data_IF_857574553658
#
_entry.id   IF_857574553658
#
_cell.length_a   1.000
_cell.length_b   1.000
_cell.length_c   1.000
_cell.angle_alpha   90.00
_cell.angle_beta   90.00
_cell.angle_gamma   90.00
#
_symmetry.space_group_name_H-M   'P 1'
#
loop_
_entity.id
_entity.type
_entity.pdbx_description
1 polymer ?
#
# COMPACT_ATOMS: atom_id res chain seq x y z
N UNK A 1 7.16 -2.15 36.30
CA UNK A 1 8.38 -1.39 36.53
C UNK A 1 8.21 -0.12 36.30
N UNK A 2 7.30 0.63 35.90
CA UNK A 2 6.93 2.00 35.82
C UNK A 2 6.55 2.32 37.49
N UNK A 3 5.73 1.19 38.06
CA UNK A 3 5.31 1.46 39.54
C UNK A 3 6.72 1.46 40.63
N UNK A 4 8.07 0.66 40.26
CA UNK A 4 9.24 0.98 41.06
C UNK A 4 9.93 2.71 40.90
N UNK A 5 9.48 2.82 39.95
CA UNK A 5 9.97 4.52 39.41
C UNK A 5 9.46 5.37 40.16
N UNK A 6 8.13 4.78 40.51
CA UNK A 6 6.94 6.11 40.98
C UNK A 6 7.19 6.01 42.46
N UNK A 7 7.57 4.92 42.94
CA UNK A 7 8.15 4.93 44.08
C UNK A 7 9.74 5.18 45.08
N UNK A 8 10.60 6.16 43.83
CA UNK A 8 11.23 6.61 44.53
C UNK A 8 11.21 8.39 44.37
N UNK A 9 10.44 9.16 44.11
CA UNK A 9 9.24 10.33 43.99
C UNK A 9 9.65 10.44 45.88
N UNK A 10 10.81 11.86 45.96
CA UNK A 10 11.05 11.65 47.36
C UNK A 10 9.54 13.10 47.87
N UNK A 11 8.66 13.59 47.69
CA UNK A 11 7.49 13.79 47.49
C UNK A 11 6.76 12.29 47.88
N UNK A 12 6.45 11.23 47.86
CA UNK A 12 6.21 10.37 48.16
C UNK A 12 5.97 10.06 49.30
N UNK A 13 7.55 9.90 49.97
CA UNK A 13 8.38 9.47 51.33
C UNK A 13 7.58 10.54 52.05
N UNK A 14 8.07 12.19 51.90
CA UNK A 14 7.45 12.97 52.59
C UNK A 14 6.24 13.44 53.07
N UNK A 15 4.96 13.09 51.95
CA UNK A 15 3.64 13.23 52.73
C UNK A 15 3.40 11.60 53.37
N UNK A 16 4.24 10.33 53.38
CA UNK A 16 3.64 9.24 54.16
C UNK A 16 4.23 9.66 55.36
N UNK A 17 5.23 10.42 55.68
CA UNK A 17 5.82 10.60 56.68
C UNK A 17 4.92 11.55 57.40
N UNK A 18 3.97 12.66 57.16
CA UNK A 18 3.02 13.84 57.44
C UNK A 18 2.12 12.60 58.15
N UNK A 19 1.64 11.92 57.33
CA UNK A 19 0.21 10.53 57.68
C UNK A 19 0.60 10.31 58.80
N UNK A 20 1.75 9.64 59.12
CA UNK A 20 2.41 9.19 60.26
C UNK A 20 1.57 9.53 61.95
N UNK A 21 1.43 10.70 61.52
CA UNK A 21 0.84 11.22 63.12
C UNK A 21 -0.26 11.00 63.57
N UNK A 22 -0.81 10.43 62.45
CA UNK A 22 -2.45 9.65 62.87
C UNK A 22 -2.45 8.42 63.32
N UNK A 23 -1.92 8.01 64.47
CA UNK A 23 -2.27 6.55 64.99
C UNK A 23 -3.74 6.84 65.58
N UNK A 24 -4.21 5.89 65.37
CA UNK A 24 -5.83 5.61 66.12
C UNK A 24 -5.60 4.40 66.34
N UNK A 25 -6.06 4.50 67.55
CA UNK A 25 -5.59 2.89 68.34
C UNK A 25 -6.96 1.60 67.66
N UNK A 26 -6.24 0.63 67.79
CA UNK A 26 -7.21 -0.81 67.22
C UNK A 26 -8.70 -0.75 67.37
N UNK A 27 -8.89 -0.46 68.39
CA UNK A 27 -10.17 -1.08 69.10
C UNK A 27 -11.72 -0.26 68.64
N UNK A 28 -11.22 0.87 67.62
CA UNK A 28 -12.52 1.77 66.87
C UNK A 28 -13.01 1.25 65.89
N UNK A 29 -12.03 0.74 65.00
CA UNK A 29 -12.43 0.03 63.53
C UNK A 29 -13.06 -1.02 63.37
N UNK A 30 -13.73 -1.84 64.05
CA UNK A 30 -14.42 -2.76 63.83
C UNK A 30 -16.29 -2.80 63.77
N UNK A 31 -16.35 -1.65 63.57
CA UNK A 31 -17.78 -1.37 63.81
C UNK A 31 -18.66 -1.02 62.01
N UNK A 32 -17.27 -0.43 61.21
CA UNK A 32 -17.77 0.12 59.73
C UNK A 32 -16.98 -0.89 58.47
N UNK A 33 -17.61 -1.81 57.84
CA UNK A 33 -16.74 -2.48 56.68
C UNK A 33 -15.85 -2.00 56.01
N UNK A 34 -14.48 -2.26 56.31
CA UNK A 34 -13.45 -1.51 56.21
C UNK A 34 -12.27 -2.71 55.68
N UNK A 35 -12.24 -2.66 54.45
CA UNK A 35 -10.99 -3.39 53.81
C UNK A 35 -9.51 -3.27 54.31
N UNK A 36 -9.34 -4.26 55.54
CA UNK A 36 -8.34 -4.48 55.82
C UNK A 36 -7.09 -4.64 55.00
N UNK A 37 -6.07 -4.47 54.67
CA UNK A 37 -5.11 -4.43 53.53
C UNK A 37 -3.38 -4.90 54.56
N UNK A 38 -3.74 -6.77 54.76
CA UNK A 38 -2.25 -6.55 55.67
C UNK A 38 -1.40 -7.03 54.54
N UNK A 39 -0.15 -6.09 55.38
CA UNK A 39 1.03 -6.17 54.18
C UNK A 39 2.34 -7.37 54.72
N UNK A 40 1.70 -8.41 55.79
CA UNK A 40 2.10 -9.75 55.65
C UNK A 40 1.95 -11.01 54.80
N UNK A 41 0.91 -10.72 53.43
CA UNK A 41 0.96 -11.66 52.75
C UNK A 41 0.33 -10.62 51.03
N UNK A 42 1.40 -10.13 50.40
CA UNK A 42 1.10 -9.91 49.06
C UNK A 42 0.28 -10.64 48.24
N UNK A 43 -1.04 -10.04 48.02
CA UNK A 43 -1.78 -10.82 46.73
C UNK A 43 -1.37 -9.61 45.78
N UNK A 44 -0.75 -10.41 44.61
CA UNK A 44 -0.92 -9.11 43.45
C UNK A 44 -1.79 -8.86 43.08
N UNK A 45 -2.59 -9.57 43.04
CA UNK A 45 -4.47 -9.52 42.16
C UNK A 45 -4.78 -8.54 43.18
N UNK A 46 -4.62 -8.08 45.04
CA UNK A 46 -5.41 -7.25 44.84
C UNK A 46 -4.78 -5.78 44.88
N UNK A 47 -3.46 -5.70 45.20
CA UNK A 47 -2.69 -4.59 44.44
C UNK A 47 -3.54 -3.96 42.79
N UNK A 48 -3.16 -5.42 42.10
CA UNK A 48 -4.03 -4.66 40.52
C UNK A 48 -5.36 -4.18 40.90
N UNK A 49 -6.38 -5.12 41.69
CA UNK A 49 -7.75 -4.47 41.71
C UNK A 49 -7.88 -3.01 41.99
N UNK A 50 -7.21 -2.78 43.63
CA UNK A 50 -6.68 -1.39 44.22
C UNK A 50 -6.56 -0.26 43.58
N UNK A 51 -5.50 -0.38 42.73
CA UNK A 51 -4.87 0.48 41.60
C UNK A 51 -5.75 0.66 40.59
N UNK A 52 -6.58 -0.31 40.41
CA UNK A 52 -7.33 0.00 39.10
C UNK A 52 -8.70 0.50 39.28
N UNK A 53 -9.18 0.33 40.51
CA UNK A 53 -10.17 1.15 41.44
C UNK A 53 -9.82 2.08 41.41
N UNK A 54 -8.63 2.74 41.95
CA UNK A 54 -8.35 3.88 42.52
C UNK A 54 -8.28 4.70 41.14
N UNK A 55 -8.13 4.31 40.09
CA UNK A 55 -7.34 4.86 38.59
C UNK A 55 -8.84 4.79 38.13
N UNK A 56 -9.56 3.89 37.73
CA UNK A 56 -10.99 3.71 37.73
C UNK A 56 -12.07 4.85 38.23
N UNK A 57 -11.88 5.45 39.36
CA UNK A 57 -12.35 6.20 40.14
C UNK A 57 -13.74 5.29 40.72
N UNK A 58 -13.58 4.47 41.07
CA UNK A 58 -14.99 3.08 42.09
C UNK A 58 -14.08 4.22 43.59
N UNK A 59 -15.50 3.87 44.15
CA UNK A 59 -15.46 4.29 45.63
C UNK A 59 -14.30 3.43 46.20
N UNK A 60 -13.65 3.71 46.24
CA UNK A 60 -12.66 2.81 47.98
C UNK A 60 -12.76 2.82 48.99
N UNK A 61 -13.08 2.15 49.80
CA UNK A 61 -13.60 2.81 51.38
C UNK A 61 -12.21 2.34 51.78
N UNK A 62 -11.92 2.95 53.03
CA UNK A 62 -10.77 3.70 53.85
C UNK A 62 -10.00 2.17 54.15
N UNK A 63 -8.93 2.71 53.86
CA UNK A 63 -7.62 1.21 53.45
C UNK A 63 -6.75 1.50 54.55
N UNK A 64 -7.46 0.55 55.57
CA UNK A 64 -7.03 0.15 57.22
C UNK A 64 -5.38 -0.52 56.80
N UNK A 65 -4.20 0.14 56.57
CA UNK A 65 -2.98 -0.71 56.47
C UNK A 65 -2.60 -0.69 57.74
N UNK A 66 -2.37 -2.26 58.51
CA UNK A 66 -1.46 -2.76 59.43
C UNK A 66 -0.45 -3.08 59.15
N UNK A 67 0.74 -2.91 59.89
CA UNK A 67 2.41 -3.06 60.45
C UNK A 67 3.13 -2.04 60.54
N UNK A 68 2.78 -0.46 60.74
CA UNK A 68 3.54 -0.01 61.03
C UNK A 68 4.01 0.82 62.47
N UNK A 69 4.42 -0.21 63.16
CA UNK A 69 4.81 -0.17 64.62
C UNK A 69 5.70 -1.03 64.81
N UNK A 70 6.28 -0.42 65.52
CA UNK A 70 7.74 -1.09 66.39
C UNK A 70 7.42 -1.37 67.58
N UNK A 71 6.04 -1.65 68.13
CA UNK A 71 5.10 -1.96 69.06
C UNK A 71 3.54 -2.35 69.31
N UNK A 72 3.24 -2.72 68.01
CA UNK A 72 2.07 -3.13 68.54
C UNK A 72 1.30 -3.01 67.06
N UNK A 73 0.07 -3.26 66.73
CA UNK A 73 -1.05 -3.23 65.24
C UNK A 73 -1.04 -1.95 65.13
N UNK A 74 -0.51 -0.75 65.42
CA UNK A 74 -0.77 0.58 64.68
C UNK A 74 -1.56 0.30 63.26
N UNK A 75 -2.98 1.09 63.40
CA UNK A 75 -3.90 0.99 62.28
C UNK A 75 -3.54 3.01 61.18
N UNK A 76 -3.06 2.78 60.36
CA UNK A 76 -3.01 4.02 59.65
C UNK A 76 -4.44 4.40 58.66
N UNK A 77 -5.31 5.18 58.66
CA UNK A 77 -6.49 5.32 57.95
C UNK A 77 -5.45 6.85 57.40
N UNK A 78 -5.38 5.87 55.80
CA UNK A 78 -5.28 7.35 54.78
C UNK A 78 -6.72 7.38 54.31
N UNK A 79 -6.92 8.77 54.20
CA UNK A 79 -8.06 9.02 53.20
C UNK A 79 -7.74 8.91 51.72
N UNK A 80 -7.92 8.41 50.68
CA UNK A 80 -7.48 8.08 49.49
C UNK A 80 -7.90 9.14 48.95
N UNK A 81 -9.23 10.01 49.06
CA UNK A 81 -9.34 11.34 48.07
C UNK A 81 -8.48 12.21 47.59
N UNK A 82 -7.67 12.38 48.72
CA UNK A 82 -6.45 13.67 48.44
C UNK A 82 -5.38 13.17 47.47
N UNK A 83 -5.46 12.17 47.13
CA UNK A 83 -4.32 11.51 46.24
C UNK A 83 -4.68 10.98 44.82
N UNK A 84 -6.50 10.80 44.66
CA UNK A 84 -7.28 10.12 43.61
C UNK A 84 -6.84 11.51 42.23
N UNK A 85 -7.25 13.01 42.42
CA UNK A 85 -7.14 13.80 41.62
C UNK A 85 -5.78 13.86 40.84
N UNK A 86 -4.89 14.29 42.01
CA UNK A 86 -3.21 14.14 41.33
C UNK A 86 -2.81 13.49 40.65
N UNK A 87 -3.27 12.43 41.00
CA UNK A 87 -2.89 11.11 40.48
C UNK A 87 -3.34 10.58 39.03
N UNK A 88 -4.54 10.70 38.92
CA UNK A 88 -5.06 10.87 37.62
C UNK A 88 -4.95 11.61 36.64
N UNK A 89 -4.51 13.21 37.06
CA UNK A 89 -3.99 14.18 36.00
C UNK A 89 -3.06 13.61 35.01
N UNK A 90 -1.85 13.37 36.24
CA UNK A 90 -0.55 12.79 35.60
C UNK A 90 -0.78 11.68 34.90
N UNK A 91 -1.67 10.87 35.56
CA UNK A 91 -1.46 9.31 34.48
C UNK A 91 -2.53 9.41 33.13
N UNK A 92 -3.37 10.50 33.08
CA UNK A 92 -4.30 10.82 32.16
C UNK A 92 -3.42 11.63 30.99
N UNK A 93 -2.52 12.17 31.65
CA UNK A 93 -1.45 13.49 30.81
C UNK A 93 -0.75 12.53 30.30
N UNK A 94 0.26 11.68 30.75
CA UNK A 94 1.53 10.81 30.21
C UNK A 94 0.37 9.26 29.39
N UNK A 95 -0.47 9.19 29.89
CA UNK A 95 -1.35 8.25 28.33
C UNK A 95 -1.76 9.21 27.46
N UNK A 96 -2.43 10.42 27.72
CA UNK A 96 -2.35 11.10 26.29
C UNK A 96 -1.38 11.47 25.49
N UNK A 97 -0.23 11.88 26.11
CA UNK A 97 0.85 12.15 25.46
C UNK A 97 1.32 11.30 24.78
N UNK A 98 1.55 9.80 25.48
CA UNK A 98 1.76 8.61 24.63
C UNK A 98 1.15 8.11 23.60
N UNK A 99 -0.16 8.14 23.86
CA UNK A 99 -1.44 7.80 22.34
C UNK A 99 -0.96 9.20 21.56
N UNK A 100 -0.97 10.32 21.74
CA UNK A 100 -0.21 11.56 20.99
C UNK A 100 1.03 10.81 19.90
N UNK A 101 1.84 10.64 20.30
CA UNK A 101 3.05 10.47 20.14
C UNK A 101 3.01 8.94 18.90
N UNK A 102 2.30 7.96 19.55
CA UNK A 102 1.94 6.58 18.83
C UNK A 102 1.28 6.94 17.53
N UNK A 103 0.09 7.86 17.77
CA UNK A 103 -0.43 8.11 16.59
C UNK A 103 0.16 9.07 15.51
N UNK A 104 1.02 10.40 15.93
CA UNK A 104 2.00 11.04 15.05
C UNK A 104 2.74 10.36 14.80
N UNK A 105 3.88 9.24 15.45
CA UNK A 105 4.67 7.75 14.53
C UNK A 105 3.86 7.06 13.48
N UNK A 106 2.81 7.00 13.80
CA UNK A 106 1.87 6.21 13.10
C UNK A 106 1.56 6.97 11.27
N UNK A 107 1.01 7.98 11.34
CA UNK A 107 0.50 9.05 10.82
C UNK A 107 2.40 9.29 9.80
N UNK A 108 2.99 9.56 10.62
CA UNK A 108 4.25 9.79 9.29
C UNK A 108 4.52 8.90 9.10
N UNK A 109 4.73 7.52 9.59
CA UNK A 109 5.35 6.26 8.80
C UNK A 109 4.04 5.67 7.68
N UNK A 110 3.40 6.15 7.50
CA UNK A 110 1.78 6.06 6.58
C UNK A 110 1.88 7.09 5.62
N UNK A 111 2.81 8.17 5.72
CA UNK A 111 3.00 9.43 5.03
C UNK A 111 3.87 8.89 4.69
N UNK A 112 4.99 8.45 5.02
CA UNK A 112 6.33 8.07 4.16
C UNK A 112 6.18 6.78 3.45
N UNK A 113 5.34 5.58 3.75
CA UNK A 113 5.03 4.47 2.80
C UNK A 113 4.28 4.75 1.81
N UNK A 114 3.21 5.97 2.01
CA UNK A 114 2.76 6.28 0.98
C UNK A 114 3.29 6.80 -0.56
N UNK A 115 4.42 8.04 0.52
CA UNK A 115 5.57 8.93 -0.34
C UNK A 115 6.39 8.04 -1.27
N UNK A 116 6.90 6.63 -1.03
CA UNK A 116 7.80 5.58 -1.30
C UNK A 116 7.22 4.86 -2.16
N UNK A 117 6.34 4.15 -1.60
CA UNK A 117 5.45 2.67 -2.71
C UNK A 117 4.36 3.00 -3.12
N UNK A 118 4.02 3.94 -2.52
CA UNK A 118 1.63 4.54 -2.95
C UNK A 118 1.77 5.21 -4.33
N UNK A 119 2.53 6.53 -3.93
CA UNK A 119 2.36 7.05 -5.11
C UNK A 119 3.38 6.85 -6.21
N UNK A 120 4.79 6.35 -6.33
CA UNK A 120 5.42 5.47 -7.87
C UNK A 120 4.33 4.18 -7.91
N UNK A 121 3.97 3.39 -7.24
CA UNK A 121 3.17 2.58 -7.80
C UNK A 121 1.90 2.70 -8.51
N UNK A 122 1.09 4.21 -8.13
CA UNK A 122 0.29 4.03 -8.77
C UNK A 122 0.30 5.36 -10.22
N UNK A 123 1.58 5.80 -10.38
CA UNK A 123 2.32 6.23 -11.25
C UNK A 123 2.45 5.45 -12.38
N UNK A 124 3.11 3.97 -12.01
CA UNK A 124 3.55 2.83 -12.93
C UNK A 124 2.61 2.51 -13.35
N UNK A 125 1.11 2.20 -12.63
CA UNK A 125 -0.28 1.49 -13.23
C UNK A 125 -0.86 2.66 -14.38
N UNK A 126 -0.71 4.31 -13.52
CA UNK A 126 -1.37 4.98 -14.52
C UNK A 126 -0.43 5.26 -15.94
N UNK A 127 0.76 4.73 -16.12
CA UNK A 127 1.62 4.91 -17.26
C UNK A 127 1.39 3.36 -17.95
N UNK A 128 0.86 2.57 -17.34
CA UNK A 128 0.62 1.01 -18.17
C UNK A 128 -1.00 0.92 -18.70
N UNK A 129 -1.95 2.31 -17.75
CA UNK A 129 -3.38 2.34 -18.48
C UNK A 129 -3.06 2.54 -19.41
N UNK A 130 -2.39 4.04 -19.63
CA UNK A 130 -2.38 4.98 -20.52
C UNK A 130 -1.76 4.31 -21.71
N UNK A 131 -1.07 3.61 -21.23
CA UNK A 131 -0.37 2.55 -22.84
C UNK A 131 -1.10 1.34 -23.53
N UNK A 132 -2.41 1.20 -22.54
CA UNK A 132 -2.71 0.05 -22.76
C UNK A 132 -4.19 0.73 -23.57
N UNK A 133 -4.57 1.92 -23.18
CA UNK A 133 -5.63 2.98 -24.01
C UNK A 133 -5.58 3.44 -25.52
N UNK A 134 -4.16 3.30 -25.73
CA UNK A 134 -3.62 3.88 -26.91
C UNK A 134 -1.95 3.07 -26.81
N UNK A 135 -1.80 2.26 -27.46
CA UNK A 135 -0.54 1.38 -27.73
C UNK A 135 0.37 2.51 -28.93
N UNK A 136 -0.25 3.05 -29.90
CA UNK A 136 0.25 3.54 -31.07
C UNK A 136 1.56 4.84 -30.23
N UNK A 137 1.47 5.29 -29.24
CA UNK A 137 1.78 6.48 -28.80
C UNK A 137 2.87 5.79 -27.37
N UNK A 138 3.96 6.52 -27.19
CA UNK A 138 4.77 6.11 -25.94
C UNK A 138 4.32 7.07 -24.78
N UNK A 139 4.06 6.19 -23.59
CA UNK A 139 3.75 7.16 -22.61
C UNK A 139 4.88 7.36 -21.63
N UNK A 140 5.18 8.63 -21.10
CA UNK A 140 6.73 9.50 -20.70
C UNK A 140 6.15 8.57 -19.14
N UNK A 141 7.72 8.20 -18.98
CA UNK A 141 7.69 7.61 -17.73
C UNK A 141 7.79 8.83 -16.70
N UNK A 142 6.94 8.57 -15.45
CA UNK A 142 6.94 9.29 -14.64
C UNK A 142 7.73 9.62 -13.71
N UNK A 143 8.50 10.57 -13.33
CA UNK A 143 9.59 10.89 -12.44
C UNK A 143 9.79 10.58 -10.93
N UNK A 144 8.14 10.15 -10.58
CA UNK A 144 7.83 9.43 -9.41
C UNK A 144 8.74 7.94 -9.02
N UNK A 145 8.43 7.67 -10.65
CA UNK A 145 9.22 5.91 -10.59
C UNK A 145 10.48 6.04 -10.59
N UNK A 146 11.15 7.53 -10.48
CA UNK A 146 12.97 7.07 -10.68
C UNK A 146 13.58 7.45 -9.20
N UNK A 147 13.07 7.53 -8.55
CA UNK A 147 12.86 7.37 -6.58
C UNK A 147 13.40 6.44 -6.29
N UNK A 148 13.14 5.24 -6.45
CA UNK A 148 13.77 3.90 -6.01
C UNK A 148 14.24 2.95 -6.98
N UNK A 149 15.15 2.31 -6.61
CA UNK A 149 16.03 1.38 -7.84
C UNK A 149 15.00 0.43 -8.49
N UNK A 150 14.00 -0.79 -7.10
CA UNK A 150 13.05 -1.06 -7.83
C UNK A 150 11.76 -0.63 -9.06
N UNK A 151 11.51 0.13 -8.70
CA UNK A 151 10.78 0.98 -9.66
C UNK A 151 11.72 2.20 -10.96
N UNK A 152 12.58 2.24 -10.89
CA UNK A 152 14.12 2.40 -11.76
C UNK A 152 13.98 0.90 -12.76
N UNK A 153 13.77 -0.02 -12.21
CA UNK A 153 14.16 -1.40 -13.13
C UNK A 153 12.46 -1.71 -13.56
N UNK A 154 11.54 -1.01 -12.83
CA UNK A 154 9.87 -1.89 -13.69
C UNK A 154 9.96 -0.97 -14.89
N UNK A 155 9.77 0.82 -14.45
CA UNK A 155 10.11 1.73 -15.57
C UNK A 155 10.58 1.61 -16.68
N UNK A 156 12.36 0.99 -16.76
CA UNK A 156 12.63 0.21 -18.22
C UNK A 156 12.21 -0.97 -18.75
N UNK A 157 11.98 -1.47 -17.66
CA UNK A 157 11.22 -2.62 -18.36
C UNK A 157 9.81 -2.41 -19.25
N UNK A 158 8.92 -1.35 -18.88
CA UNK A 158 7.77 -1.03 -19.39
C UNK A 158 8.53 -0.17 -20.52
N UNK A 159 9.45 0.72 -20.43
CA UNK A 159 10.10 1.50 -21.25
C UNK A 159 10.16 0.55 -23.00
N UNK A 160 10.99 -0.48 -22.74
CA UNK A 160 10.99 -1.88 -22.86
C UNK A 160 10.03 -2.66 -23.81
N UNK A 161 9.14 -3.12 -23.48
CA UNK A 161 7.93 -3.06 -23.69
C UNK A 161 7.01 -2.24 -24.87
N UNK A 162 6.35 -1.45 -24.41
CA UNK A 162 6.40 0.13 -24.96
C UNK A 162 7.27 0.18 -26.75
N UNK A 163 8.16 0.63 -26.21
CA UNK A 163 9.29 0.26 -27.78
C UNK A 163 9.66 -0.99 -28.61
N UNK A 164 9.10 -2.18 -27.86
CA UNK A 164 8.39 -3.39 -28.63
C UNK A 164 7.42 -3.64 -29.09
N UNK A 165 6.57 -2.98 -28.32
CA UNK A 165 5.07 -3.07 -29.23
C UNK A 165 4.83 -2.13 -30.63
N UNK A 166 5.61 -0.56 -30.25
CA UNK A 166 5.66 0.62 -31.11
C UNK A 166 6.27 -0.32 -32.50
N UNK A 167 7.08 -0.65 -32.69
CA UNK A 167 8.09 -1.32 -33.47
C UNK A 167 7.13 -3.17 -34.08
N UNK A 168 6.43 -3.45 -33.51
CA UNK A 168 5.78 -4.50 -33.92
C UNK A 168 4.31 -3.78 -34.96
N UNK A 169 3.76 -2.89 -34.02
CA UNK A 169 2.53 -1.94 -34.30
C UNK A 169 3.25 -1.80 -36.27
N UNK A 170 4.29 -0.83 -36.56
CA UNK A 170 4.66 -0.46 -37.61
C UNK A 170 4.90 -1.10 -38.63
N UNK A 171 5.48 -2.83 -37.81
CA UNK A 171 6.24 -3.89 -39.14
C UNK A 171 4.47 -4.28 -39.29
N UNK A 172 3.94 -4.36 -38.47
CA UNK A 172 2.31 -4.60 -39.44
C UNK A 172 1.73 -3.90 -40.32
N UNK A 173 1.71 -2.56 -39.76
CA UNK A 173 0.89 -1.30 -40.73
C UNK A 173 2.13 -1.08 -42.15
N UNK A 174 3.01 -1.61 -42.29
CA UNK A 174 4.30 -1.72 -43.64
C UNK A 174 3.84 -2.99 -44.06
N UNK A 175 3.36 -4.31 -43.55
CA UNK A 175 3.14 -5.51 -44.29
C UNK A 175 1.43 -5.29 -44.85
N UNK A 176 0.39 -4.69 -44.34
CA UNK A 176 -0.62 -3.88 -44.26
C UNK A 176 -0.26 -3.41 -45.67
N UNK A 177 0.30 -2.18 -45.77
CA UNK A 177 0.42 -1.51 -47.38
C UNK A 177 1.31 -2.10 -48.00
N UNK A 178 2.04 -3.18 -48.04
CA UNK A 178 2.70 -4.00 -48.94
C UNK A 178 2.25 -5.23 -49.64
N UNK A 179 0.99 -5.70 -48.46
CA UNK A 179 -0.33 -6.36 -49.27
C UNK A 179 -1.36 -5.87 -49.81
N UNK A 180 -1.64 -4.15 -49.61
CA UNK A 180 -2.38 -3.74 -50.69
C UNK A 180 -1.71 -2.88 -51.83
N UNK A 181 -0.39 -3.14 -52.12
CA UNK A 181 0.73 -2.58 -53.26
C UNK A 181 0.54 -3.92 -54.14
N UNK A 182 0.63 -5.35 -53.51
CA UNK A 182 0.68 -6.83 -54.08
C UNK A 182 -0.60 -7.01 -54.66
N UNK A 183 -1.72 -6.73 -53.86
CA UNK A 183 -2.60 -7.11 -54.53
C UNK A 183 -4.05 -6.00 -55.82
N UNK A 184 -2.72 -4.90 -55.45
CA UNK A 184 -3.34 -3.72 -56.65
C UNK A 184 -2.79 -4.21 -58.07
N UNK A 185 -0.95 -4.68 -57.83
CA UNK A 185 -0.46 -5.49 -58.70
C UNK A 185 -1.04 -7.11 -59.36
N UNK A 186 -1.13 -7.71 -58.41
CA UNK A 186 -2.26 -8.54 -59.02
C UNK A 186 -3.81 -8.72 -59.64
N UNK A 187 -4.13 -7.31 -59.41
CA UNK A 187 -5.44 -6.98 -60.21
C UNK A 187 -5.50 -6.33 -61.44
N UNK A 188 -4.76 -5.67 -61.57
CA UNK A 188 -3.54 -5.01 -62.73
C UNK A 188 -2.96 -6.25 -63.54
N UNK A 189 -2.17 -7.43 -63.39
CA UNK A 189 -1.76 -8.37 -64.12
C UNK A 189 -3.31 -9.25 -64.29
N UNK A 190 -4.26 -9.31 -63.60
CA UNK A 190 -5.19 -9.81 -64.29
C UNK A 190 -6.07 -9.40 -65.06
N UNK A 191 -6.17 -7.52 -64.62
CA UNK A 191 -6.66 -6.92 -66.05
C UNK A 191 -5.78 -7.10 -67.59
N UNK A 192 -4.52 -7.05 -67.57
CA UNK A 192 -4.06 -7.17 -68.51
C UNK A 192 -3.66 -8.35 -69.28
N UNK A 193 -3.82 -9.54 -68.39
CA UNK A 193 -3.78 -10.69 -68.80
C UNK A 193 -4.96 -11.20 -69.64
N UNK A 194 -6.33 -10.78 -69.00
CA UNK A 194 -8.17 -10.51 -69.83
C UNK A 194 -7.81 -9.95 -70.86
N UNK A 195 -7.73 -8.76 -70.98
CA UNK A 195 -7.19 -8.06 -72.98
C UNK A 195 -6.88 -8.91 -73.17
N UNK A 196 -5.09 -9.12 -72.66
CA UNK A 196 -4.45 -10.29 -73.95
C UNK A 196 -5.23 -11.38 -74.72
N UNK A 197 -5.76 -12.01 -73.56
CA UNK A 197 -6.78 -13.33 -74.04
C UNK A 197 -7.96 -12.48 -75.33
N UNK A 198 -8.39 -11.79 -74.97
CA UNK A 198 -9.48 -10.97 -75.76
C UNK A 198 -8.77 -10.62 -77.53
N UNK A 199 -7.43 -10.33 -77.26
CA UNK A 199 -6.68 -9.59 -78.51
C UNK A 199 -6.56 -10.85 -79.61
N UNK A 200 -5.96 -11.93 -78.72
CA UNK A 200 -5.82 -12.97 -78.69
C UNK A 200 -6.95 -14.04 -79.88
N UNK A 201 -7.57 -13.70 -78.85
CA UNK A 201 -9.00 -14.76 -79.58
C UNK A 201 -9.56 -14.03 -80.89
N UNK A 202 -9.42 -12.36 -81.01
CA UNK A 202 -9.74 -11.54 -81.97
C UNK A 202 -8.89 -11.84 -83.31
N UNK A 203 -7.87 -12.24 -82.96
CA UNK A 203 -6.50 -12.47 -84.36
C UNK A 203 -6.75 -13.63 -84.62
N UNK A 204 -6.86 -14.81 -83.69
CA UNK A 204 -6.90 -16.21 -84.20
C UNK A 204 -8.79 -16.04 -85.19
N UNK A 205 -9.41 -15.18 -84.93
CA UNK A 205 -10.80 -15.55 -85.82
C UNK A 205 -10.74 -14.60 -86.79
N UNK A 206 -9.32 -14.33 -86.53
CA UNK A 206 -9.15 -13.19 -88.26
C UNK A 206 -9.25 -14.10 -89.44
N UNK A 207 -9.88 -13.26 -90.70
CA UNK A 207 -9.80 -14.25 -91.81
C UNK A 207 -8.14 -13.98 -92.43
N UNK A 208 -7.02 -12.96 -92.12
CA UNK A 208 -5.95 -13.09 -93.02
C UNK A 208 -5.49 -14.52 -92.68
N UNK A 209 -4.45 -14.98 -93.62
CA UNK A 209 -4.12 -16.28 -93.05
C UNK A 209 -2.29 -15.64 -92.41
N UNK A 210 -1.67 -14.63 -93.11
CA UNK A 210 -0.71 -14.29 -92.40
C UNK A 210 -0.91 -13.83 -90.87
N UNK A 211 -1.79 -13.21 -90.38
CA UNK A 211 -2.13 -12.97 -89.13
C UNK A 211 -2.14 -13.98 -88.01
N UNK A 212 -3.54 -14.88 -88.81
CA UNK A 212 -3.30 -15.97 -87.78
C UNK A 212 -2.72 -16.89 -87.48
N UNK A 213 -1.45 -17.44 -88.55
CA UNK A 213 0.07 -17.47 -87.97
C UNK A 213 0.46 -17.39 -87.02
N UNK A 214 0.21 -15.45 -86.53
CA UNK A 214 1.76 -15.15 -85.81
C UNK A 214 1.11 -15.09 -84.29
N UNK A 215 -0.70 -15.37 -84.54
CA UNK A 215 -1.34 -15.47 -83.07
C UNK A 215 -0.33 -16.06 -81.94
N UNK A 216 -0.16 -17.00 -82.27
CA UNK A 216 0.28 -18.40 -80.98
C UNK A 216 1.58 -18.36 -80.63
N UNK A 217 2.25 -17.62 -81.18
CA UNK A 217 3.76 -17.22 -80.83
C UNK A 217 3.53 -15.91 -79.80
N UNK A 218 2.60 -15.16 -80.38
CA UNK A 218 2.18 -13.78 -79.27
C UNK A 218 1.86 -14.25 -78.17
N UNK A 219 1.00 -15.06 -77.77
CA UNK A 219 0.12 -15.82 -76.75
C UNK A 219 1.30 -16.20 -75.95
N UNK A 220 2.37 -17.48 -76.58
CA UNK A 220 3.48 -17.87 -76.25
C UNK A 220 4.56 -16.87 -75.02
N UNK A 221 4.97 -16.02 -75.73
CA UNK A 221 5.50 -15.11 -75.41
C UNK A 221 5.02 -13.97 -74.14
N UNK A 222 4.00 -14.02 -74.07
CA UNK A 222 2.92 -13.55 -72.99
C UNK A 222 2.83 -14.42 -71.96
N UNK A 223 2.61 -15.13 -72.31
CA UNK A 223 2.55 -16.08 -70.97
C UNK A 223 3.89 -16.66 -70.38
N UNK A 224 4.49 -16.37 -71.18
CA UNK A 224 6.48 -16.75 -70.78
C UNK A 224 6.79 -15.41 -69.80
N UNK A 225 6.27 -14.41 -70.52
CA UNK A 225 6.57 -13.52 -69.14
C UNK A 225 5.92 -13.06 -68.18
N UNK A 226 4.94 -13.51 -67.93
CA UNK A 226 3.54 -13.94 -66.86
C UNK A 226 4.33 -14.95 -65.79
N UNK A 227 4.81 -15.67 -66.31
CA UNK A 227 5.77 -16.81 -65.83
C UNK A 227 6.89 -16.25 -65.08
N UNK A 228 7.58 -15.21 -65.76
CA UNK A 228 9.32 -14.79 -64.99
C UNK A 228 8.85 -13.97 -63.76
N UNK A 229 7.37 -13.24 -63.64
CA UNK A 229 7.13 -12.10 -62.90
C UNK A 229 6.69 -13.02 -61.86
#
# INVERSE_FOLDING_TARGET
MLVSLFASTPAFYQKLSLAAHALVPAEMAAGHGMTVFDLGQPSLAAEFDCVARLVAGLPVEPLAVTGLGTGGPGFVIVDPSDFRDPLRMMFSGSLLMLTVVIFAGLSALRMFLHRHYGAPLQALVDSINAFSDDPSVASPIADELLRSREFVAAARALETLQRNTLLALRQRERLADIGEAVAKINHDIRNVLSSATLVADTILASEDPRVRRMAPHIVRSLEQSVALC
#
